data_IF_175587896591
#
_entry.id   IF_175587896591
#
_cell.length_a   1.000
_cell.length_b   1.000
_cell.length_c   1.000
_cell.angle_alpha   90.00
_cell.angle_beta   90.00
_cell.angle_gamma   90.00
#
_symmetry.space_group_name_H-M   'P 1'
#
loop_
_entity.id
_entity.type
_entity.pdbx_description
1 polymer ?
#
# COMPACT_ATOMS: atom_id res chain seq x y z
N UNK A 1 -10.44 -14.10 -35.36
CA UNK A 1 -10.45 -14.40 -34.01
C UNK A 1 -9.92 -13.44 -33.40
N UNK A 2 -10.14 -12.63 -32.61
CA UNK A 2 -9.14 -11.61 -32.10
C UNK A 2 -9.42 -12.05 -30.64
N UNK A 3 -8.73 -12.72 -30.09
CA UNK A 3 -8.27 -13.20 -28.84
C UNK A 3 -7.72 -11.73 -28.32
N UNK A 4 -8.05 -10.87 -27.87
CA UNK A 4 -8.09 -9.95 -26.63
C UNK A 4 -7.88 -10.49 -25.40
N UNK A 5 -6.86 -11.18 -25.47
CA UNK A 5 -6.30 -11.00 -24.05
C UNK A 5 -6.24 -10.22 -23.22
N UNK A 6 -7.43 -10.28 -22.43
CA UNK A 6 -7.24 -9.18 -20.85
C UNK A 6 -6.20 -9.56 -20.20
N UNK A 7 -4.66 -8.69 -20.36
CA UNK A 7 -4.13 -8.63 -19.65
C UNK A 7 -4.34 -8.77 -18.26
N UNK A 8 -4.33 -10.21 -17.35
CA UNK A 8 -4.48 -10.38 -16.31
C UNK A 8 -4.54 -9.24 -15.42
N UNK A 9 -5.46 -9.18 -14.53
CA UNK A 9 -5.88 -8.21 -13.59
C UNK A 9 -4.65 -8.75 -12.30
N UNK A 10 -3.67 -7.82 -12.08
CA UNK A 10 -2.83 -8.38 -10.58
C UNK A 10 -3.79 -9.15 -9.60
N UNK A 11 -3.51 -10.29 -9.36
CA UNK A 11 -4.57 -10.76 -8.31
C UNK A 11 -4.50 -10.18 -6.88
N UNK A 12 -3.40 -9.57 -6.98
CA UNK A 12 -3.01 -9.15 -5.87
C UNK A 12 -4.19 -7.60 -5.34
N UNK A 13 -4.49 -7.12 -6.51
CA UNK A 13 -4.84 -5.89 -6.23
C UNK A 13 -6.42 -6.00 -5.71
N UNK A 14 -6.87 -7.24 -5.42
CA UNK A 14 -7.72 -7.20 -4.89
C UNK A 14 -7.89 -7.96 -3.49
N UNK A 15 -6.70 -7.79 -3.15
CA UNK A 15 -6.25 -8.00 -1.40
C UNK A 15 -6.55 -7.42 -0.28
N UNK A 16 -7.37 -7.79 0.47
CA UNK A 16 -7.20 -6.60 1.69
C UNK A 16 -6.23 -5.98 2.39
N UNK A 17 -5.06 -6.52 2.03
CA UNK A 17 -3.74 -5.81 2.23
C UNK A 17 -3.57 -4.41 1.35
N UNK A 18 -3.69 -4.76 -0.12
CA UNK A 18 -3.56 -3.98 -1.25
C UNK A 18 -4.76 -2.78 -1.02
N UNK A 19 -5.86 -3.08 -0.44
CA UNK A 19 -7.39 -2.37 -0.49
C UNK A 19 -6.73 -1.34 0.97
N UNK A 20 -6.14 -1.89 1.80
CA UNK A 20 -5.98 -1.24 3.14
C UNK A 20 -5.14 -0.34 2.97
N UNK A 21 -3.68 -0.19 2.12
CA UNK A 21 -2.34 0.31 1.81
C UNK A 21 -3.01 1.62 1.17
N UNK A 22 -3.88 1.27 0.07
CA UNK A 22 -4.70 2.39 -0.99
C UNK A 22 -5.56 3.26 -0.75
N UNK A 23 -6.58 3.09 0.28
CA UNK A 23 -6.91 4.04 1.44
C UNK A 23 -6.15 4.43 1.92
N UNK A 24 -4.86 4.27 2.47
CA UNK A 24 -4.68 4.79 3.40
C UNK A 24 -3.50 5.76 3.20
N UNK A 25 -2.93 5.37 2.07
CA UNK A 25 -1.90 6.45 1.07
C UNK A 25 -2.01 7.21 0.34
N UNK A 26 -3.33 8.08 0.31
CA UNK A 26 -3.23 8.56 -0.79
C UNK A 26 -2.14 9.37 -1.86
N UNK A 27 -1.02 9.64 -0.76
CA UNK A 27 -0.31 10.56 -1.59
C UNK A 27 0.74 9.75 -2.94
N UNK A 28 0.42 8.27 -2.71
CA UNK A 28 1.10 7.13 -3.03
C UNK A 28 0.22 6.34 -3.97
N UNK A 29 -1.21 7.11 -4.61
CA UNK A 29 -1.49 6.85 -5.31
C UNK A 29 -1.10 7.58 -6.76
N UNK A 30 -0.59 6.71 -7.77
CA UNK A 30 -0.33 7.42 -9.09
C UNK A 30 -1.58 7.52 -10.12
N UNK A 31 -1.05 8.60 -11.06
CA UNK A 31 -2.07 8.81 -12.01
C UNK A 31 -3.15 8.28 -13.01
N UNK A 32 -2.14 6.93 -12.80
CA UNK A 32 -3.49 5.94 -12.95
C UNK A 32 -4.40 5.29 -11.64
N UNK A 33 -4.73 5.57 -10.89
CA UNK A 33 -4.98 4.99 -9.76
C UNK A 33 -4.86 3.77 -8.74
N UNK A 34 -3.26 3.71 -8.98
CA UNK A 34 -2.55 2.44 -8.55
C UNK A 34 -1.97 2.66 -7.49
N UNK A 35 -1.44 2.16 -6.35
CA UNK A 35 -0.05 2.34 -5.46
C UNK A 35 1.06 2.55 -6.08
N UNK A 36 1.53 3.63 -6.12
CA UNK A 36 3.27 3.82 -6.28
C UNK A 36 3.97 3.23 -5.26
N UNK A 37 4.49 1.92 -5.72
CA UNK A 37 5.03 0.94 -4.91
C UNK A 37 6.63 1.36 -4.91
N UNK A 38 6.91 1.95 -6.03
CA UNK A 38 8.55 2.60 -6.47
C UNK A 38 8.46 3.77 -5.31
N UNK A 39 7.49 4.57 -5.04
CA UNK A 39 7.70 5.78 -4.38
C UNK A 39 7.58 5.33 -2.89
N UNK A 40 6.32 4.29 -2.63
CA UNK A 40 6.68 3.65 -0.93
C UNK A 40 7.66 2.84 -0.65
N UNK A 41 8.39 2.16 -1.83
CA UNK A 41 9.48 1.13 -1.54
C UNK A 41 10.80 2.32 -1.22
N UNK A 42 11.04 3.47 -1.68
CA UNK A 42 11.98 4.67 -1.45
C UNK A 42 11.88 5.05 -0.13
N UNK A 43 10.58 5.27 0.14
CA UNK A 43 10.35 6.28 1.02
C UNK A 43 10.52 5.34 2.40
N UNK A 44 10.20 4.26 2.32
CA UNK A 44 10.34 3.07 3.97
C UNK A 44 12.09 2.24 3.58
N UNK A 45 12.66 2.59 2.66
CA UNK A 45 14.03 2.05 2.74
C UNK A 45 14.13 0.72 2.02
N UNK A 46 13.08 0.04 1.23
CA UNK A 46 12.97 -1.01 0.83
C UNK A 46 13.27 -1.28 -1.04
N UNK A 47 12.99 -2.51 -1.34
CA UNK A 47 13.13 -2.61 -2.89
C UNK A 47 11.65 -2.47 -3.19
N UNK A 48 11.50 -2.23 -4.19
CA UNK A 48 10.00 -2.32 -4.70
C UNK A 48 9.60 -3.95 -4.91
N UNK A 49 10.35 -4.44 -5.39
CA UNK A 49 10.16 -6.36 -5.03
C UNK A 49 9.97 -6.51 -4.13
N UNK A 50 10.28 -6.33 -2.66
CA UNK A 50 10.01 -6.51 -1.37
C UNK A 50 8.76 -6.13 -1.32
N UNK A 51 8.20 -5.13 -1.75
CA UNK A 51 6.64 -4.54 -1.68
C UNK A 51 5.69 -5.63 -2.29
N UNK A 52 6.48 -5.66 -3.32
CA UNK A 52 5.25 -6.63 -4.45
C UNK A 52 5.19 -8.22 -3.72
N UNK A 53 6.28 -8.48 -3.18
CA UNK A 53 6.44 -9.80 -2.61
C UNK A 53 5.28 -9.58 -0.96
N UNK A 54 4.93 -8.62 -0.69
CA UNK A 54 4.26 -8.55 0.35
C UNK A 54 2.54 -7.89 -0.23
N UNK A 55 2.38 -7.47 -1.56
CA UNK A 55 0.98 -7.57 -1.97
C UNK A 55 0.53 -8.54 -2.47
N UNK A 56 1.80 -9.54 -3.01
CA UNK A 56 1.27 -11.09 -3.79
C UNK A 56 0.91 -12.02 -2.80
N UNK A 57 1.57 -11.83 -1.51
CA UNK A 57 1.40 -12.50 -0.25
C UNK A 57 0.23 -11.89 0.60
N UNK A 58 -0.42 -10.96 0.61
CA UNK A 58 -1.10 -10.29 1.24
C UNK A 58 -0.86 -9.94 2.97
N UNK A 59 0.68 -10.28 3.13
CA UNK A 59 1.69 -10.17 4.07
C UNK A 59 2.20 -9.24 4.58
N UNK A 60 2.87 -8.69 5.68
CA UNK A 60 4.14 -7.99 6.26
C UNK A 60 4.13 -9.09 7.81
N UNK A 61 5.94 -8.50 7.48
CA UNK A 61 6.25 -8.82 9.21
C UNK A 61 6.13 -7.65 10.19
N UNK A 62 5.95 -8.03 11.34
CA UNK A 62 5.78 -6.57 12.33
C UNK A 62 6.48 -5.64 12.48
N UNK A 63 7.83 -5.58 11.72
CA UNK A 63 8.79 -4.54 11.54
C UNK A 63 8.20 -3.84 10.55
N UNK A 64 7.89 -4.41 9.49
CA UNK A 64 7.61 -4.05 8.19
C UNK A 64 5.97 -3.20 8.12
N UNK A 65 4.96 -3.79 9.20
CA UNK A 65 4.18 -2.70 9.34
C UNK A 65 4.34 -2.11 10.46
N UNK A 66 4.76 -1.75 11.19
CA UNK A 66 6.35 -0.44 11.96
C UNK A 66 6.05 0.80 11.02
N UNK A 67 6.89 0.13 10.19
CA UNK A 67 7.52 0.87 8.68
C UNK A 67 6.64 1.57 8.24
N UNK A 68 5.55 0.99 7.99
CA UNK A 68 4.41 1.43 6.89
C UNK A 68 3.38 2.32 7.95
N UNK A 69 3.18 1.98 9.44
CA UNK A 69 2.74 3.29 10.50
C UNK A 69 3.22 3.83 10.58
N UNK A 70 4.63 4.27 10.58
CA UNK A 70 5.37 5.59 10.61
C UNK A 70 5.30 6.16 9.78
N UNK A 71 5.47 5.46 8.44
CA UNK A 71 4.89 6.78 6.44
C UNK A 71 3.95 6.70 6.93
N UNK A 72 2.68 6.31 6.96
CA UNK A 72 1.37 6.67 7.36
C UNK A 72 1.18 8.34 8.55
N UNK A 73 2.06 8.12 9.23
CA UNK A 73 1.84 9.12 10.34
C UNK A 73 3.08 10.27 9.43
N UNK A 74 3.74 10.08 9.18
CA UNK A 74 4.55 11.29 8.57
C UNK A 74 3.49 12.56 7.90
N UNK A 75 4.08 13.26 8.47
CA UNK A 75 2.81 15.39 8.40
C UNK A 75 2.72 15.54 7.44
N UNK A 76 3.20 15.08 5.85
CA UNK A 76 2.50 15.14 4.76
C UNK A 76 1.40 13.87 4.23
N UNK A 77 1.77 13.07 4.86
CA UNK A 77 0.98 12.06 4.83
C UNK A 77 -0.81 12.03 5.55
N UNK A 78 -0.49 12.82 7.40
CA UNK A 78 -1.32 13.22 7.76
C UNK A 78 -2.24 14.15 7.09
N UNK A 79 -1.59 15.47 6.43
CA UNK A 79 -2.12 15.97 5.53
C UNK A 79 -3.01 16.11 4.80
N UNK A 80 -2.64 14.73 4.08
CA UNK A 80 -3.37 14.21 2.65
C UNK A 80 -4.39 12.97 2.92
N UNK A 81 -4.31 12.72 4.36
CA UNK A 81 -5.65 11.77 4.83
C UNK A 81 -6.66 12.92 4.99
N UNK A 82 -6.07 14.18 6.11
CA UNK A 82 -7.18 15.11 6.76
C UNK A 82 -7.58 15.49 5.39
N UNK A 83 -7.34 16.01 4.68
CA UNK A 83 -7.72 16.84 3.02
C UNK A 83 -8.98 16.43 2.41
N UNK A 84 -9.12 14.74 2.70
CA UNK A 84 -9.92 13.65 2.46
C UNK A 84 -10.39 13.48 3.71
N UNK A 85 -11.25 13.97 4.81
CA UNK A 85 -11.63 13.56 5.85
C UNK A 85 -11.29 12.50 6.32
N UNK A 86 -10.26 11.78 6.27
CA UNK A 86 -9.65 10.69 6.86
C UNK A 86 -8.87 10.91 8.03
N UNK A 87 -8.58 9.47 8.90
CA UNK A 87 -7.62 10.10 9.76
C UNK A 87 -6.46 8.79 9.54
N UNK A 88 -5.07 8.75 9.74
CA UNK A 88 -4.22 7.64 10.12
C UNK A 88 -4.83 6.00 10.90
N UNK A 89 -4.52 5.41 10.42
CA UNK A 89 -5.19 4.58 11.08
C UNK A 89 -3.98 3.66 12.20
N UNK A 90 -4.39 3.33 13.50
CA UNK A 90 -3.59 2.77 14.25
C UNK A 90 -2.76 1.87 14.00
N UNK A 91 -1.62 1.95 14.78
CA UNK A 91 -0.73 0.73 14.63
C UNK A 91 -1.30 -0.98 14.61
N UNK A 92 -2.16 -1.38 14.95
CA UNK A 92 -3.40 -2.64 14.97
C UNK A 92 -3.60 -2.88 13.78
N UNK A 93 -4.10 -2.10 12.86
CA UNK A 93 -4.63 -2.50 11.69
C UNK A 93 -3.68 -2.74 10.67
N UNK A 94 -2.33 -2.63 10.63
CA UNK A 94 -1.12 -2.82 10.27
C UNK A 94 -1.14 -4.36 10.87
N UNK A 95 -1.26 -4.51 11.97
CA UNK A 95 -0.78 -6.61 12.82
C UNK A 95 -1.94 -7.10 12.15
N UNK A 96 -3.19 -6.46 11.38
CA UNK A 96 -4.14 -7.80 11.13
C UNK A 96 -3.44 -8.41 10.08
N UNK A 97 -2.22 -7.92 9.26
CA UNK A 97 -1.48 -8.21 7.64
C UNK A 97 -0.41 -9.18 8.21
N UNK A 98 0.20 -8.71 9.45
CA UNK A 98 1.41 -9.98 10.07
C UNK A 98 1.19 -11.32 9.89
N UNK A 99 2.31 -12.08 9.50
CA UNK A 99 2.35 -13.65 9.61
C UNK A 99 3.30 -13.67 10.92
#
# INVERSE_FOLDING_TARGET
MHSTEIQGRDPWRDQPFYRFLFENFPTYRSKRGLLDVPRIAKDVGLTAEGIYKWLRRGVVTPTNARTLHRLCNAPTNIAALQAIAATPPALERFYEFCE
#
